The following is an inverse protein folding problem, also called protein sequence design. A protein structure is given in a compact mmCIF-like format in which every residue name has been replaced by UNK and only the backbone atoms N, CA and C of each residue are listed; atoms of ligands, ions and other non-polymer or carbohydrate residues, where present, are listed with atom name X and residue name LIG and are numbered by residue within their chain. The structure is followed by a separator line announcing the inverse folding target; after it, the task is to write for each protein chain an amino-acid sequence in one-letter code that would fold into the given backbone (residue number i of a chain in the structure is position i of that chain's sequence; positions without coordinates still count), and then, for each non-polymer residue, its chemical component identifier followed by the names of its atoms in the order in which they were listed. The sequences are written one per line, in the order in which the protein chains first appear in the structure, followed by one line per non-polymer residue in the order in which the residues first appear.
data_IF_719967276477
#
_entry.id   IF_719967276477
#
_cell.length_a   1.000
_cell.length_b   1.000
_cell.length_c   1.000
_cell.angle_alpha   90.00
_cell.angle_beta   90.00
_cell.angle_gamma   90.00
#
_symmetry.space_group_name_H-M   'P 1'
#
loop_
_entity.id
_entity.type
_entity.pdbx_description
1 polymer ?
#
# COMPACT_ATOMS: atom_id res chain seq x y z
N UNK A 1 29.64 18.15 22.47
CA UNK A 1 28.83 18.10 20.93
C UNK A 1 28.57 16.27 21.07
N UNK A 2 27.47 15.99 21.19
CA UNK A 2 26.87 14.30 21.16
C UNK A 2 26.11 14.79 19.90
N UNK A 3 26.64 14.46 19.12
CA UNK A 3 25.78 13.70 17.52
C UNK A 3 24.24 12.51 17.76
N UNK A 4 23.72 13.03 17.14
CA UNK A 4 22.29 12.13 17.03
C UNK A 4 22.70 10.32 17.13
N UNK A 5 22.89 9.59 17.94
CA UNK A 5 23.38 8.12 17.65
C UNK A 5 22.31 7.85 16.23
N UNK A 6 22.53 7.47 15.32
CA UNK A 6 21.51 6.92 14.69
C UNK A 6 21.29 5.31 14.15
N UNK A 7 19.92 4.75 14.57
CA UNK A 7 19.85 3.47 14.58
C UNK A 7 19.98 2.45 14.18
N UNK A 8 20.43 1.41 14.43
CA UNK A 8 21.33 -0.09 14.05
C UNK A 8 19.86 -0.91 13.24
N UNK A 9 18.54 -0.59 13.94
CA UNK A 9 17.35 -1.18 13.53
C UNK A 9 17.07 -1.19 11.95
N UNK A 10 17.02 0.24 11.65
CA UNK A 10 16.55 0.88 10.18
C UNK A 10 17.22 0.14 9.08
N UNK A 11 18.72 0.24 9.13
CA UNK A 11 19.63 -0.62 8.41
C UNK A 11 19.39 -2.38 8.07
N UNK A 12 18.82 -2.60 9.19
CA UNK A 12 18.60 -4.13 9.19
C UNK A 12 17.40 -4.38 8.65
N UNK A 13 16.16 -3.38 8.40
CA UNK A 13 15.23 -3.96 7.83
C UNK A 13 15.19 -3.53 6.17
N UNK A 14 15.86 -2.44 6.31
CA UNK A 14 15.90 -1.96 4.09
C UNK A 14 17.25 -2.98 4.04
N UNK A 15 18.14 -3.70 4.47
CA UNK A 15 19.08 -4.73 4.27
C UNK A 15 18.43 -6.08 3.85
N UNK A 16 17.54 -6.07 4.77
CA UNK A 16 16.44 -7.60 4.57
C UNK A 16 15.93 -7.32 3.74
N UNK A 17 15.05 -6.56 3.61
CA UNK A 17 14.17 -6.40 1.83
C UNK A 17 14.86 -6.10 1.03
N UNK A 18 15.75 -5.96 0.71
CA UNK A 18 17.02 -5.69 -0.10
C UNK A 18 17.31 -7.33 -0.75
N UNK A 19 17.66 -8.09 0.53
CA UNK A 19 18.00 -9.85 0.37
C UNK A 19 16.54 -10.51 -0.07
N UNK A 20 15.50 -10.01 0.22
CA UNK A 20 13.99 -10.55 -0.55
C UNK A 20 14.17 -10.44 -1.53
N UNK A 21 14.34 -9.13 -2.42
CA UNK A 21 14.54 -8.85 -4.00
C UNK A 21 15.67 -9.62 -4.67
N UNK A 22 16.46 -9.46 -4.51
CA UNK A 22 17.42 -10.11 -4.50
C UNK A 22 17.36 -11.65 -4.86
N UNK A 23 17.12 -12.34 -4.06
CA UNK A 23 16.38 -13.63 -3.76
C UNK A 23 15.55 -14.15 -4.81
N UNK A 24 14.31 -13.00 -5.47
CA UNK A 24 13.41 -12.97 -6.15
C UNK A 24 14.05 -12.70 -7.40
N UNK A 25 14.63 -12.04 -7.67
CA UNK A 25 15.54 -11.73 -9.05
C UNK A 25 16.23 -12.88 -9.24
N UNK A 26 17.36 -13.43 -8.55
CA UNK A 26 17.61 -14.68 -8.84
C UNK A 26 16.46 -15.69 -9.32
N UNK A 27 15.73 -15.90 -8.89
CA UNK A 27 14.74 -17.12 -9.42
C UNK A 27 13.91 -15.95 -10.18
N UNK A 28 13.96 -15.33 -11.47
CA UNK A 28 13.08 -14.90 -12.39
C UNK A 28 12.61 -15.61 -13.05
N UNK A 29 10.89 -15.84 -12.99
CA UNK A 29 10.80 -16.42 -14.10
C UNK A 29 9.86 -17.86 -13.63
N UNK A 30 10.22 -17.91 -11.90
CA UNK A 30 10.00 -19.24 -10.73
C UNK A 30 9.13 -18.60 -9.68
N UNK A 31 8.26 -18.69 -9.11
CA UNK A 31 7.65 -18.54 -7.95
C UNK A 31 8.23 -18.67 -6.66
N UNK A 32 9.08 -18.04 -5.90
CA UNK A 32 9.68 -18.24 -4.38
C UNK A 32 9.10 -17.92 -2.95
N UNK A 33 7.30 -17.91 -3.49
CA UNK A 33 7.02 -18.04 -2.09
C UNK A 33 7.46 -18.66 -1.08
N UNK A 34 7.64 -20.00 -1.09
CA UNK A 34 7.89 -20.76 -0.06
C UNK A 34 9.84 -20.27 0.82
N UNK A 35 10.84 -19.39 -0.04
CA UNK A 35 11.68 -19.15 0.40
C UNK A 35 11.57 -17.84 0.92
N UNK A 36 10.22 -17.25 0.70
CA UNK A 36 10.56 -15.65 1.41
C UNK A 36 9.04 -15.26 1.86
N UNK A 37 8.21 -15.80 2.32
CA UNK A 37 7.09 -16.06 2.91
C UNK A 37 7.29 -15.82 4.48
N UNK A 38 8.15 -16.58 5.05
CA UNK A 38 8.29 -16.59 6.45
C UNK A 38 9.14 -15.14 6.84
N UNK A 39 10.29 -15.10 6.48
CA UNK A 39 11.07 -13.54 6.31
C UNK A 39 9.93 -12.01 6.21
N UNK A 40 9.24 -12.40 4.92
CA UNK A 40 7.97 -10.97 4.77
C UNK A 40 7.43 -11.31 6.04
N UNK A 41 6.63 -11.96 6.36
CA UNK A 41 5.41 -12.20 7.89
C UNK A 41 6.36 -12.04 8.74
N UNK A 42 7.43 -12.06 9.13
CA UNK A 42 8.30 -11.01 10.51
C UNK A 42 8.98 -10.19 9.79
N UNK A 43 9.33 -9.11 9.10
CA UNK A 43 9.30 -8.13 8.59
C UNK A 43 8.10 -7.26 8.78
N UNK A 44 7.12 -7.82 8.25
CA UNK A 44 5.95 -7.27 8.40
C UNK A 44 5.35 -6.75 9.63
N UNK A 45 5.21 -7.82 10.12
CA UNK A 45 5.65 -8.08 11.86
C UNK A 45 5.96 -7.04 12.57
N UNK A 46 7.40 -7.14 12.48
CA UNK A 46 8.51 -5.97 12.61
C UNK A 46 8.44 -4.85 12.56
N UNK A 47 7.44 -4.49 11.45
CA UNK A 47 7.08 -3.24 10.93
C UNK A 47 5.92 -2.60 11.65
N UNK A 48 5.12 -3.42 11.68
CA UNK A 48 3.63 -3.11 12.80
C UNK A 48 4.30 -3.06 14.41
N UNK A 49 5.23 -3.64 15.05
CA UNK A 49 5.47 -3.63 16.12
C UNK A 49 5.85 -2.03 16.36
N UNK A 50 7.23 -1.25 15.54
CA UNK A 50 7.73 -0.19 15.75
C UNK A 50 6.89 0.57 15.01
N UNK A 51 5.83 0.77 14.44
CA UNK A 51 4.79 2.09 13.50
C UNK A 51 4.85 3.36 14.03
N UNK A 52 5.02 3.33 15.63
CA UNK A 52 5.34 4.70 16.47
C UNK A 52 6.70 4.99 16.15
N UNK A 53 7.69 4.42 15.78
CA UNK A 53 8.80 4.54 16.20
C UNK A 53 9.69 4.62 14.84
N UNK A 54 9.17 3.91 13.77
CA UNK A 54 9.46 3.91 12.42
C UNK A 54 9.26 5.24 11.53
N UNK A 55 9.56 5.96 12.21
CA UNK A 55 9.72 7.65 11.23
C UNK A 55 10.86 7.12 10.25
N UNK A 56 11.61 6.43 10.15
CA UNK A 56 12.72 6.89 9.08
C UNK A 56 12.59 5.69 7.63
N UNK A 57 11.92 4.85 7.81
CA UNK A 57 11.53 4.05 6.54
C UNK A 57 12.10 4.18 5.34
N UNK A 58 12.22 3.85 4.51
CA UNK A 58 12.26 4.42 2.56
C UNK A 58 10.65 4.29 2.43
N UNK A 59 9.93 4.90 1.93
CA UNK A 59 8.78 4.87 1.32
C UNK A 59 8.58 3.44 0.32
N UNK A 60 9.45 3.34 -0.65
CA UNK A 60 10.19 2.66 -1.82
C UNK A 60 10.46 0.79 -1.35
N UNK A 61 10.76 0.94 -0.03
CA UNK A 61 11.32 -0.54 0.52
C UNK A 61 10.29 -1.15 1.47
N UNK A 62 9.05 -0.20 2.01
CA UNK A 62 8.20 -0.23 2.43
C UNK A 62 6.69 -0.68 1.61
N UNK A 63 6.66 -0.45 0.25
CA UNK A 63 5.86 -0.90 -0.74
C UNK A 63 6.80 -2.23 -1.48
N UNK A 64 7.71 -2.18 -1.50
CA UNK A 64 8.28 -3.60 -1.80
C UNK A 64 8.43 -4.90 -1.20
N UNK A 65 7.85 -4.65 0.03
CA UNK A 65 7.51 -5.36 1.36
C UNK A 65 6.20 -5.52 1.27
N UNK A 66 5.17 -4.70 0.69
CA UNK A 66 3.73 -5.14 0.99
C UNK A 66 3.80 -5.45 -0.36
N UNK A 67 4.27 -5.57 -1.59
CA UNK A 67 4.00 -6.20 -3.43
C UNK A 67 4.76 -7.38 -2.98
N UNK A 68 5.93 -7.73 -2.21
CA UNK A 68 6.29 -8.97 -1.98
C UNK A 68 5.24 -10.11 -1.54
N UNK A 69 4.45 -9.41 -0.53
CA UNK A 69 3.35 -10.27 0.18
C UNK A 69 2.04 -10.70 -0.59
N UNK A 70 2.16 -9.46 -1.42
CA UNK A 70 0.81 -9.67 -2.32
C UNK A 70 0.80 -9.82 -3.35
N UNK A 71 1.87 -9.78 -4.21
CA UNK A 71 2.27 -10.64 -5.45
C UNK A 71 3.14 -11.57 -5.66
N UNK A 72 3.69 -12.16 -4.80
CA UNK A 72 4.64 -13.61 -4.47
C UNK A 72 4.16 -14.19 -3.72
N UNK A 73 3.70 -13.66 -2.61
CA UNK A 73 3.33 -15.04 -1.61
C UNK A 73 1.67 -15.17 -1.91
N UNK A 74 1.10 -14.61 -1.51
CA UNK A 74 -0.68 -14.50 -2.09
C UNK A 74 -1.20 -14.82 -3.10
N UNK A 75 -0.27 -14.11 -4.20
CA UNK A 75 -0.89 -14.58 -6.19
C UNK A 75 0.44 -15.49 -6.58
N UNK A 76 1.36 -15.61 -6.12
CA UNK A 76 2.62 -16.37 -6.84
C UNK A 76 2.92 -16.33 -8.24
N UNK A 77 3.00 -14.98 -8.22
CA UNK A 77 4.14 -13.94 -9.11
C UNK A 77 5.54 -14.82 -9.45
N UNK A 78 5.44 -14.08 -10.23
CA UNK A 78 7.05 -14.58 -11.19
C UNK A 78 7.70 -12.90 -11.50
N UNK A 79 7.09 -12.31 -11.90
CA UNK A 79 8.07 -11.02 -12.42
C UNK A 79 8.20 -10.02 -11.78
N UNK A 80 9.51 -9.86 -11.29
CA UNK A 80 10.54 -9.21 -10.41
C UNK A 80 10.54 -7.58 -10.97
N UNK A 81 10.22 -7.24 -12.24
CA UNK A 81 10.39 -5.94 -13.21
C UNK A 81 9.33 -5.27 -12.69
N UNK A 82 8.08 -6.12 -12.85
CA UNK A 82 6.77 -5.59 -12.87
C UNK A 82 6.35 -5.05 -10.93
N UNK A 83 6.93 -6.03 -10.18
CA UNK A 83 6.97 -5.29 -8.63
C UNK A 83 8.00 -4.40 -8.48
N UNK A 84 8.92 -4.21 -9.27
CA UNK A 84 10.12 -3.07 -8.85
C UNK A 84 9.49 -1.76 -9.67
N UNK A 85 8.80 -2.02 -10.95
CA UNK A 85 7.80 -0.59 -11.43
C UNK A 85 6.96 -0.17 -9.95
N UNK A 86 6.15 -0.63 -9.87
CA UNK A 86 4.82 -0.77 -9.02
C UNK A 86 5.32 -0.03 -8.07
N UNK A 87 6.44 -0.68 -7.76
CA UNK A 87 6.81 -0.04 -5.95
C UNK A 87 7.49 1.52 -5.91
N UNK A 88 8.45 1.81 -7.30
CA UNK A 88 8.72 3.24 -7.67
C UNK A 88 7.54 4.34 -8.42
N UNK A 89 6.15 3.42 -8.85
CA UNK A 89 5.21 4.07 -9.45
C UNK A 89 4.43 4.64 -7.71
N UNK A 90 4.51 3.10 -7.18
CA UNK A 90 3.64 4.08 -5.30
C UNK A 90 4.65 5.09 -4.82
N UNK A 91 6.03 5.11 -4.75
CA UNK A 91 6.90 5.89 -4.12
C UNK A 91 6.28 7.20 -4.96
N UNK A 92 6.84 7.54 -6.29
CA UNK A 92 6.22 8.38 -7.20
C UNK A 92 4.85 9.00 -7.31
N UNK A 93 4.24 8.65 -6.45
CA UNK A 93 2.38 8.89 -6.53
C UNK A 93 2.62 10.07 -5.19
N UNK A 94 3.30 9.18 -3.52
CA UNK A 94 3.33 9.94 -2.57
C UNK A 94 4.44 10.96 -2.57
N UNK A 95 5.40 11.17 -2.92
CA UNK A 95 6.45 12.10 -2.55
C UNK A 95 5.92 13.30 -3.85
N UNK A 96 5.43 12.70 -4.74
CA UNK A 96 5.64 14.38 -5.93
C UNK A 96 3.52 14.65 -5.85
N UNK A 97 3.36 15.48 -5.30
CA UNK A 97 2.33 16.53 -5.69
C UNK A 97 2.30 16.43 -7.80
N UNK A 98 3.06 15.71 -8.56
CA UNK A 98 2.24 15.34 -9.83
C UNK A 98 1.43 14.46 -10.06
N UNK A 99 0.77 14.31 -9.44
CA UNK A 99 -0.75 13.82 -9.33
C UNK A 99 -1.78 15.12 -9.47
N UNK A 100 -1.25 16.24 -8.83
CA UNK A 100 -2.44 17.06 -8.51
C UNK A 100 -1.81 18.70 -8.46
N UNK A 101 -1.01 18.85 -9.62
CA UNK A 101 -0.68 20.25 -9.53
C UNK A 101 -2.01 20.99 -9.72
N UNK A 102 -3.06 20.93 -10.22
CA UNK A 102 -4.01 21.39 -9.74
C UNK A 102 -5.61 21.40 -8.62
N UNK A 103 -4.75 20.57 -7.63
CA UNK A 103 -5.85 20.85 -6.26
C UNK A 103 -5.40 22.33 -5.39
N UNK A 104 -6.01 22.98 -5.80
CA UNK A 104 -5.93 24.17 -5.27
C UNK A 104 -8.00 24.28 -4.69
N UNK A 105 -8.14 23.61 -4.83
CA UNK A 105 -9.54 23.10 -4.22
C UNK A 105 -10.40 21.50 -4.23
N UNK A 106 -10.33 21.03 -3.17
CA UNK A 106 -10.74 20.01 -2.34
C UNK A 106 -12.13 19.29 -2.87
N UNK A 107 -12.59 19.86 -3.60
CA UNK A 107 -13.85 19.29 -4.44
C UNK A 107 -14.17 18.63 -5.57
N UNK A 108 -12.95 18.03 -6.42
CA UNK A 108 -13.10 17.48 -7.81
C UNK A 108 -11.80 16.19 -7.97
N UNK A 109 -12.11 15.46 -6.85
CA UNK A 109 -11.36 13.84 -7.52
C UNK A 109 -12.34 12.96 -7.91
N UNK A 110 -13.85 13.51 -8.51
CA UNK A 110 -14.23 12.52 -9.30
C UNK A 110 -14.51 12.84 -10.90
N UNK A 111 -13.85 14.28 -10.98
CA UNK A 111 -13.83 15.03 -12.44
C UNK A 111 -12.41 14.59 -12.75
N UNK A 112 -11.57 14.13 -12.43
CA UNK A 112 -10.52 13.99 -13.17
C UNK A 112 -9.66 13.88 -14.25
N UNK A 113 -10.43 12.66 -14.48
CA UNK A 113 -10.07 11.69 -15.76
C UNK A 113 -11.02 12.36 -16.74
N UNK A 114 -12.14 12.95 -16.80
CA UNK A 114 -12.53 13.21 -18.12
C UNK A 114 -12.32 14.41 -18.54
N UNK A 115 -11.21 15.60 -17.62
CA UNK A 115 -10.76 16.62 -17.85
C UNK A 115 -9.17 16.24 -18.40
N UNK A 116 -8.61 15.19 -17.85
CA UNK A 116 -7.65 14.72 -18.56
C UNK A 116 -7.41 14.18 -19.68
N UNK A 117 -8.42 13.45 -20.09
CA UNK A 117 -8.91 12.84 -21.09
C UNK A 117 -9.03 14.04 -22.31
N UNK A 118 -9.93 15.08 -21.94
CA UNK A 118 -9.89 16.19 -22.72
C UNK A 118 -8.77 17.28 -22.55
N UNK A 119 -8.35 16.94 -21.95
CA UNK A 119 -6.92 17.69 -22.18
C UNK A 119 -5.99 16.94 -22.61
N UNK A 120 -5.67 15.65 -23.21
CA UNK A 120 -4.95 14.67 -23.89
C UNK A 120 -5.91 14.74 -25.88
N UNK A 121 -7.23 15.23 -25.73
CA UNK A 121 -7.57 15.47 -26.79
C UNK A 121 -6.90 16.89 -27.44
N UNK A 122 -5.80 17.54 -26.37
CA UNK A 122 -5.16 18.00 -27.29
C UNK A 122 -3.55 17.54 -26.86
N UNK A 123 -2.77 16.38 -27.50
CA UNK A 123 -1.94 15.44 -27.39
C UNK A 123 -0.75 16.64 -27.48
N UNK A 124 -0.91 17.51 -28.15
CA UNK A 124 0.00 18.41 -28.65
C UNK A 124 0.93 19.10 -27.47
N UNK A 125 0.19 18.74 -25.81
CA UNK A 125 1.18 19.55 -24.88
C UNK A 125 2.01 18.45 -24.17
N UNK A 126 2.25 17.06 -24.58
CA UNK A 126 3.42 16.20 -24.22
C UNK A 126 4.23 16.56 -24.79
N UNK A 127 5.28 16.28 -24.39
CA UNK A 127 6.74 16.49 -25.14
C UNK A 127 6.64 15.12 -25.58
N UNK A 128 6.48 14.12 -25.01
CA UNK A 128 6.76 13.04 -25.28
C UNK A 128 5.58 11.94 -25.33
N UNK A 129 4.92 11.45 -26.34
CA UNK A 129 3.46 10.47 -26.26
C UNK A 129 3.78 9.37 -25.42
N UNK A 130 4.71 8.79 -25.69
CA UNK A 130 5.26 7.32 -24.85
C UNK A 130 4.83 7.90 -23.20
N UNK A 131 5.46 8.84 -22.77
CA UNK A 131 5.32 8.94 -21.42
C UNK A 131 3.87 9.60 -21.14
N UNK A 132 2.96 10.19 -22.10
CA UNK A 132 1.66 10.14 -21.90
C UNK A 132 0.68 9.02 -21.63
N UNK A 133 1.19 7.91 -22.51
CA UNK A 133 0.03 6.65 -22.26
C UNK A 133 0.88 5.95 -21.29
N UNK A 134 1.95 5.89 -20.67
CA UNK A 134 2.62 5.38 -19.86
C UNK A 134 1.64 5.75 -19.11
N UNK A 135 1.83 6.83 -18.23
CA UNK A 135 1.18 7.69 -16.87
C UNK A 135 -0.44 7.48 -17.27
N UNK A 136 -1.19 7.83 -18.24
CA UNK A 136 -2.61 6.92 -18.34
C UNK A 136 -3.23 5.71 -17.99
N UNK A 137 -1.82 4.86 -17.55
CA UNK A 137 -1.92 3.50 -17.71
C UNK A 137 -1.48 3.75 -16.26
N UNK A 138 -0.80 3.97 -15.83
CA UNK A 138 -0.36 4.02 -14.26
C UNK A 138 -1.85 4.88 -13.56
N UNK A 139 -2.35 6.26 -13.72
CA UNK A 139 -3.47 6.39 -13.23
C UNK A 139 -4.42 6.05 -12.79
N UNK A 140 -4.84 4.81 -13.85
CA UNK A 140 -6.42 4.00 -14.42
C UNK A 140 -5.80 2.68 -13.40
N UNK A 141 -4.41 2.45 -13.28
CA UNK A 141 -4.52 1.34 -12.20
C UNK A 141 -4.23 1.79 -11.18
N UNK A 142 -3.94 3.00 -10.64
CA UNK A 142 -3.80 3.09 -8.89
C UNK A 142 -5.30 4.21 -8.89
N UNK A 143 -5.99 4.59 -9.91
CA UNK A 143 -7.61 5.11 -9.33
C UNK A 143 -8.42 3.30 -9.28
N UNK A 144 -7.98 2.20 -10.44
CA UNK A 144 -8.83 0.96 -9.98
C UNK A 144 -8.46 0.22 -8.51
N UNK A 145 -6.83 0.03 -8.66
CA UNK A 145 -6.23 -1.07 -7.55
C UNK A 145 -6.66 0.26 -6.22
N UNK A 146 -5.87 0.90 -5.71
CA UNK A 146 -5.63 2.00 -4.15
C UNK A 146 -6.24 2.28 -4.14
N UNK A 147 -7.27 3.00 -5.19
CA UNK A 147 -8.43 3.73 -4.35
C UNK A 147 -10.05 3.12 -4.52
N UNK A 148 -9.98 2.01 -4.72
CA UNK A 148 -11.22 1.42 -5.21
C UNK A 148 -12.37 1.43 -4.14
N UNK A 149 -11.82 1.26 -2.89
CA UNK A 149 -13.09 1.93 -1.61
C UNK A 149 -13.66 2.85 -1.80
N UNK A 150 -13.06 4.08 -2.42
CA UNK A 150 -13.65 5.43 -2.51
C UNK A 150 -14.71 5.20 -3.55
N UNK A 151 -13.89 4.61 -4.57
CA UNK A 151 -15.44 4.41 -5.73
C UNK A 151 -16.49 3.48 -5.57
N UNK A 152 -16.09 2.45 -4.61
CA UNK A 152 -17.69 1.69 -4.25
C UNK A 152 -18.38 2.46 -3.17
N UNK A 153 -17.52 3.33 -2.26
CA UNK A 153 -18.56 4.03 -1.18
C UNK A 153 -19.79 4.81 -2.09
N UNK A 154 -18.92 5.41 -3.42
CA UNK A 154 -20.18 6.55 -4.11
C UNK A 154 -21.04 5.85 -4.60
N UNK A 155 -21.23 4.35 -5.03
CA UNK A 155 -21.83 3.28 -5.12
C UNK A 155 -23.25 3.11 -4.42
N UNK A 156 -22.82 2.93 -2.67
CA UNK A 156 -23.80 2.83 -1.43
C UNK A 156 -24.93 4.00 -1.73
N UNK A 157 -24.45 5.46 -1.57
CA UNK A 157 -24.93 6.58 -1.64
C UNK A 157 -26.16 7.17 -2.42
N UNK A 158 -25.94 6.23 -3.86
CA UNK A 158 -26.53 6.33 -4.93
C UNK A 158 -28.22 5.35 -4.68
N UNK A 159 -28.01 4.75 -3.40
CA UNK A 159 -29.27 4.03 -3.07
C UNK A 159 -30.33 4.67 -2.05
N UNK A 160 -29.83 5.67 -1.48
CA UNK A 160 -30.43 6.95 -0.59
C UNK A 160 -30.67 8.00 -1.23
N UNK A 161 -31.77 8.29 -2.35
CA UNK A 161 -32.59 9.13 -2.74
C UNK A 161 -32.40 10.37 -2.77
N UNK A 162 -30.73 10.38 -3.48
CA UNK A 162 -30.33 11.84 -4.23
C UNK A 162 -29.89 12.06 -5.26
N UNK A 163 -30.20 12.96 -6.34
CA UNK A 163 -30.33 12.62 -7.64
C UNK A 163 -29.44 13.75 -8.10
N UNK A 164 -28.08 13.65 -8.31
CA UNK A 164 -27.50 14.35 -9.26
C UNK A 164 -26.58 13.73 -10.20
N UNK A 165 -26.92 14.11 -11.62
CA UNK A 165 -26.23 13.28 -12.63
C UNK A 165 -24.84 13.30 -12.58
N UNK A 166 -24.10 13.04 -11.83
CA UNK A 166 -21.95 13.40 -12.71
C UNK A 166 -22.16 11.98 -13.17
N UNK A 167 -21.35 12.48 -13.91
CA UNK A 167 -20.79 11.39 -14.85
C UNK A 167 -19.24 10.77 -14.01
N UNK A 168 -19.87 9.76 -13.14
CA UNK A 168 -18.63 8.94 -12.57
C UNK A 168 -18.42 8.04 -13.53
N UNK A 169 -17.14 7.97 -14.15
CA UNK A 169 -16.51 6.74 -14.57
C UNK A 169 -16.60 5.98 -13.74
N UNK A 170 -17.12 4.38 -14.00
CA UNK A 170 -17.21 3.21 -13.71
C UNK A 170 -15.78 2.94 -13.28
N UNK A 171 -15.67 1.54 -12.44
CA UNK A 171 -14.60 0.80 -12.35
C UNK A 171 -13.97 0.29 -13.59
N UNK A 172 -15.33 -0.61 -14.50
CA UNK A 172 -15.00 -0.89 -15.98
C UNK A 172 -14.44 -0.27 -16.64
N UNK A 173 -14.32 1.49 -16.74
CA UNK A 173 -13.96 2.33 -17.49
C UNK A 173 -12.40 2.49 -17.12
N UNK A 174 -12.08 2.44 -15.98
CA UNK A 174 -10.53 2.26 -15.39
C UNK A 174 -9.83 1.22 -15.95
N UNK A 175 -9.95 -0.25 -16.00
CA UNK A 175 -9.63 -1.17 -16.54
C UNK A 175 -9.32 -0.98 -18.16
N UNK A 176 -10.42 -0.88 -18.46
CA UNK A 176 -10.21 -0.97 -19.82
C UNK A 176 -9.60 0.00 -20.30
N UNK A 177 -9.10 1.29 -20.08
CA UNK A 177 -8.79 2.51 -19.95
C UNK A 177 -7.62 2.25 -19.71
N UNK A 178 -6.67 1.64 -18.40
CA UNK A 178 -5.11 1.01 -18.31
C UNK A 178 -4.57 0.30 -19.13
N UNK A 179 -5.65 -1.09 -19.25
CA UNK A 179 -5.45 -2.25 -20.41
C UNK A 179 -4.71 -1.17 -21.72
N UNK A 180 -5.41 -0.38 -22.43
CA UNK A 180 -5.31 0.04 -23.96
C UNK A 180 -4.08 1.15 -23.02
N UNK A 181 -3.71 1.99 -22.47
CA UNK A 181 -2.70 2.33 -22.00
C UNK A 181 -1.47 2.25 -21.91
N UNK A 182 -1.46 1.12 -21.19
CA UNK A 182 -0.32 0.20 -21.32
C UNK A 182 -0.09 -0.64 -22.44
N UNK A 183 -1.16 -0.85 -23.16
CA UNK A 183 -0.77 -1.68 -24.35
C UNK A 183 -0.23 -0.92 -25.22
N UNK A 184 -0.24 0.89 -25.52
CA UNK A 184 -0.07 1.43 -26.55
C UNK A 184 1.21 2.11 -26.07
N UNK A 185 1.69 2.41 -24.91
CA UNK A 185 3.03 2.40 -24.01
C UNK A 185 4.30 1.12 -24.10
N UNK A 186 3.96 0.58 -24.53
CA UNK A 186 4.62 -1.23 -24.76
C UNK A 186 4.59 -1.02 -25.90
N UNK A 187 4.19 -0.67 -26.86
CA UNK A 187 4.57 -0.81 -28.73
C UNK A 187 5.16 0.48 -29.16
N UNK A 188 5.34 1.55 -28.10
CA UNK A 188 6.09 2.48 -28.59
C UNK A 188 7.66 1.90 -28.32
N UNK A 189 8.16 2.85 -29.67
CA UNK A 189 10.15 2.70 -29.61
C UNK A 189 10.59 2.98 -28.53
N UNK A 190 9.84 3.82 -28.05
CA UNK A 190 10.66 4.36 -26.18
C UNK A 190 10.71 3.26 -25.06
N UNK A 191 9.03 2.35 -25.19
CA UNK A 191 9.44 1.56 -24.76
C UNK A 191 10.33 0.72 -24.47
N UNK A 192 10.81 0.28 -25.77
CA UNK A 192 12.33 -0.90 -25.67
C UNK A 192 13.61 0.21 -25.65
N UNK A 193 13.62 1.00 -25.71
CA UNK A 193 14.84 2.03 -25.55
C UNK A 193 15.20 1.71 -23.57
N UNK A 194 13.47 2.13 -23.45
CA UNK A 194 13.65 2.07 -21.82
C UNK A 194 13.73 0.94 -20.86
N UNK A 195 13.35 0.01 -21.52
CA UNK A 195 13.14 -1.47 -21.42
C UNK A 195 12.20 -2.14 -20.86
N UNK A 196 11.09 -0.65 -20.76
CA UNK A 196 10.07 -1.11 -20.37
C UNK A 196 9.04 -1.65 -20.76
N UNK A 197 8.86 -2.58 -22.32
CA UNK A 197 8.31 -3.07 -23.24
C UNK A 197 7.87 -3.99 -22.46
N UNK A 198 8.50 -4.79 -21.72
CA UNK A 198 8.06 -6.12 -21.37
C UNK A 198 7.08 -6.09 -20.06
N UNK A 199 7.41 -4.73 -19.06
CA UNK A 199 6.93 -4.67 -17.83
C UNK A 199 5.39 -3.87 -18.65
N UNK A 200 5.61 -3.23 -19.25
CA UNK A 200 4.02 -2.48 -19.86
C UNK A 200 3.29 -3.27 -20.12
N UNK A 201 3.52 -3.94 -21.18
CA UNK A 201 3.19 -5.32 -21.72
C UNK A 201 2.41 -6.03 -20.56
N UNK A 202 2.63 -6.61 -19.98
CA UNK A 202 2.26 -7.68 -18.59
C UNK A 202 1.40 -7.11 -17.77
N UNK A 203 1.82 -5.79 -17.71
CA UNK A 203 0.44 -4.58 -16.68
C UNK A 203 -0.49 -4.49 -17.73
N UNK A 204 -0.71 -4.50 -19.20
CA UNK A 204 -1.68 -5.06 -20.09
C UNK A 204 -2.61 -5.90 -19.77
N UNK A 205 -1.75 -6.73 -20.19
CA UNK A 205 -2.53 -8.18 -20.56
C UNK A 205 -2.99 -8.38 -18.54
N UNK A 206 -2.53 -8.40 -17.49
CA UNK A 206 -2.67 -8.70 -16.16
C UNK A 206 -3.44 -7.65 -15.38
N UNK A 207 -3.57 -6.97 -16.18
CA UNK A 207 -3.79 -5.45 -15.49
C UNK A 207 -4.62 -5.64 -14.07
N UNK A 208 -6.14 -6.77 -14.18
CA UNK A 208 -7.12 -6.87 -13.21
C UNK A 208 -6.15 -7.89 -12.05
N UNK A 209 -5.21 -8.44 -12.10
CA UNK A 209 -4.16 -9.18 -11.22
C UNK A 209 -3.18 -8.02 -10.46
N UNK A 210 -2.61 -7.22 -11.11
CA UNK A 210 -1.71 -6.30 -10.71
C UNK A 210 -2.71 -4.95 -9.90
N UNK A 211 -4.23 -4.85 -10.41
CA UNK A 211 -4.99 -3.86 -9.48
C UNK A 211 -5.45 -4.20 -8.28
N UNK A 212 -5.72 -5.85 -8.36
CA UNK A 212 -5.70 -6.58 -6.91
C UNK A 212 -5.33 -6.69 -6.10
N UNK A 213 -3.58 -6.71 -6.23
CA UNK A 213 -2.40 -6.74 -5.34
C UNK A 213 -2.37 -5.69 -5.11
N UNK A 214 -2.42 -4.56 -5.60
CA UNK A 214 -2.44 -3.03 -5.40
C UNK A 214 -3.34 -2.69 -4.13
N UNK A 215 -4.78 -2.97 -4.64
CA UNK A 215 -5.97 -2.66 -3.87
C UNK A 215 -5.96 -3.58 -2.59
N UNK A 216 -5.59 -4.33 -2.89
CA UNK A 216 -5.15 -5.72 -1.16
C UNK A 216 -4.02 -4.66 -0.30
N UNK A 217 -2.91 -4.76 -1.10
CA UNK A 217 -1.79 -3.94 -0.11
C UNK A 217 -2.11 -2.50 0.02
N UNK A 218 -3.25 -1.74 -0.73
CA UNK A 218 -3.67 -0.51 -0.27
C UNK A 218 -5.15 -1.10 1.16
N UNK A 219 -5.55 -1.50 1.26
CA UNK A 219 -6.53 -1.91 1.57
C UNK A 219 -6.09 -2.65 3.24
N UNK A 220 -4.56 -3.44 2.83
CA UNK A 220 -4.23 -4.31 4.22
C UNK A 220 -2.94 -3.42 4.89
N UNK A 221 -2.26 -2.93 4.15
CA UNK A 221 -0.73 -1.91 4.54
C UNK A 221 -1.11 -0.51 4.62
N UNK A 222 -1.60 0.27 3.68
CA UNK A 222 -1.14 1.17 3.49
C UNK A 222 -2.45 2.64 3.84
N UNK A 223 -3.70 2.19 3.47
CA UNK A 223 -4.98 2.84 3.88
C UNK A 223 -5.55 2.22 5.01
N UNK A 224 -5.80 1.20 5.22
CA UNK A 224 -6.10 0.05 5.83
C UNK A 224 -4.87 -0.08 7.20
N UNK A 225 -4.01 -0.05 8.13
CA UNK A 225 -3.67 -0.39 9.14
C UNK A 225 -4.14 -1.72 9.32
N UNK A 226 -3.63 -2.88 9.43
CA UNK A 226 -4.07 -4.03 9.17
C UNK A 226 -4.79 -3.87 10.55
N UNK A 227 -6.51 -4.19 10.19
CA UNK A 227 -6.62 -4.05 12.13
C UNK A 227 -6.91 -5.78 12.18
N UNK A 228 -6.34 -6.54 11.95
CA UNK A 228 -6.84 -7.95 12.45
C UNK A 228 -5.09 -8.42 12.53
N UNK A 229 -4.22 -7.94 12.26
CA UNK A 229 -2.86 -7.73 12.56
C UNK A 229 -2.93 -6.88 13.90
N UNK A 230 -3.31 -5.47 13.72
CA UNK A 230 -3.11 -4.73 14.95
C UNK A 230 -3.97 -5.18 16.41
N UNK A 231 -4.91 -5.73 16.10
CA UNK A 231 -5.91 -6.45 17.23
C UNK A 231 -4.97 -8.04 18.29
N UNK A 232 -4.65 -8.63 16.60
CA UNK A 232 -3.85 -9.66 17.53
C UNK A 232 -2.47 -9.09 17.98
N UNK A 233 -1.49 -8.45 17.83
CA UNK A 233 -1.10 -7.61 18.08
C UNK A 233 -1.04 -7.00 19.67
N UNK A 234 -2.76 -6.10 19.51
CA UNK A 234 -3.24 -5.68 20.89
C UNK A 234 -3.28 -7.02 22.32
N UNK A 235 -3.85 -7.84 21.67
CA UNK A 235 -4.20 -9.23 22.48
C UNK A 235 -2.83 -10.08 22.88
N UNK A 236 -1.83 -10.09 21.88
CA UNK A 236 -0.18 -10.56 22.54
C UNK A 236 0.11 -9.81 23.56
N UNK A 237 0.22 -8.35 23.45
CA UNK A 237 0.83 -7.46 24.23
C UNK A 237 -0.06 -7.52 25.79
N UNK A 238 -1.50 -7.40 25.54
CA UNK A 238 -2.16 -7.59 26.46
C UNK A 238 -2.17 -8.94 27.42
N UNK A 239 -1.90 -10.12 26.58
CA UNK A 239 -1.57 -11.45 27.26
C UNK A 239 -0.15 -11.60 27.73
N UNK A 240 1.08 -11.16 27.45
CA UNK A 240 1.93 -10.97 27.55
C UNK A 240 2.47 -9.78 29.21
N UNK A 241 1.53 -8.82 29.20
CA UNK A 241 1.52 -7.95 30.51
C UNK A 241 0.25 -9.08 31.41
N UNK A 242 -0.88 -9.82 31.16
CA UNK A 242 -1.55 -10.56 31.83
C UNK A 242 -0.25 -11.80 32.57
N UNK A 243 0.76 -12.30 31.89
CA UNK A 243 1.40 -13.10 32.06
C UNK A 243 2.46 -12.64 32.92
N UNK A 244 3.19 -11.31 33.05
CA UNK A 244 4.60 -10.63 33.12
C UNK A 244 4.43 -9.51 34.14
N UNK A 245 2.98 -8.76 34.13
CA UNK A 245 2.88 -7.83 35.24
C UNK A 245 3.78 -6.74 34.30
N UNK A 246 4.52 -6.37 33.21
CA UNK A 246 5.28 -5.16 32.57
C UNK A 246 4.04 -4.05 32.58
N UNK A 247 4.11 -3.08 32.83
CA UNK A 247 3.48 -1.91 32.28
C UNK A 247 3.67 -1.51 30.93
N UNK A 248 5.08 -1.57 30.12
CA UNK A 248 5.04 -1.42 29.50
C UNK A 248 4.29 -2.31 27.94
N UNK A 249 4.18 -3.31 28.07
CA UNK A 249 2.99 -4.34 27.52
C UNK A 249 1.56 -3.67 27.32
N UNK A 250 1.44 -3.30 28.50
CA UNK A 250 -0.07 -2.28 28.79
C UNK A 250 -0.26 -1.30 28.08
N UNK A 251 1.01 -0.52 27.80
CA UNK A 251 1.21 0.66 27.34
C UNK A 251 0.80 0.38 25.46
N UNK A 252 1.60 -1.12 25.01
CA UNK A 252 1.51 -0.82 23.73
C UNK A 252 0.19 -1.35 23.35
N UNK A 253 -0.25 -2.65 24.44
CA UNK A 253 -1.77 -2.49 24.21
C UNK A 253 -3.09 -1.60 23.96
N UNK A 254 -2.57 -0.73 24.67
CA UNK A 254 -3.56 0.35 24.73
C UNK A 254 -3.05 1.27 23.43
N UNK A 255 -1.69 1.59 22.94
CA UNK A 255 -1.63 2.17 22.04
C UNK A 255 -2.63 1.44 20.23
N UNK A 256 -2.47 0.12 20.58
CA UNK A 256 -2.86 -0.88 19.14
C UNK A 256 -4.30 -0.45 19.32
N UNK A 257 -5.15 -0.29 21.11
CA UNK A 257 -6.47 -0.62 21.04
C UNK A 257 -6.93 0.94 20.32
N UNK A 258 -5.78 1.95 21.20
CA UNK A 258 -6.28 3.59 20.21
C UNK A 258 -6.83 3.15 18.47
N UNK A 259 -5.73 2.94 17.63
CA UNK A 259 -6.05 2.43 16.91
C UNK A 259 -6.61 1.73 15.96
N UNK A 260 -7.46 1.04 16.80
CA UNK A 260 -8.51 0.32 16.26
C UNK A 260 -9.75 0.65 16.85
N UNK A 261 -9.69 2.17 17.22
CA UNK A 261 -10.86 2.75 18.08
C UNK A 261 -11.66 1.94 19.06
N UNK A 262 -10.95 0.98 20.04
CA UNK A 262 -11.36 0.24 21.14
C UNK A 262 -11.01 0.38 22.41
N UNK A 263 -12.99 1.36 22.64
CA UNK A 263 -13.19 1.98 23.97
C UNK A 263 -12.97 1.24 25.27
N UNK A 264 -13.28 1.90 25.83
CA UNK A 264 -13.35 1.19 27.56
C UNK A 264 -14.51 0.87 28.16
N UNK A 265 -15.10 0.68 27.00
CA UNK A 265 -16.35 -0.10 27.39
C UNK A 265 -16.84 -1.23 26.56
N UNK A 266 -15.84 -1.35 25.43
CA UNK A 266 -15.72 -2.67 24.16
C UNK A 266 -14.85 -3.79 25.24
N UNK A 267 -13.84 -3.64 25.83
CA UNK A 267 -12.79 -3.59 26.31
C UNK A 267 -11.94 -3.71 27.75
N UNK A 268 -13.00 -3.39 28.89
CA UNK A 268 -12.70 -2.90 30.06
C UNK A 268 -11.35 -3.13 30.29
N UNK A 269 -10.95 -4.91 30.68
CA UNK A 269 -9.92 -5.47 31.41
C UNK A 269 -8.43 -4.66 30.90
N UNK A 270 -8.40 -3.39 29.78
CA UNK A 270 -7.25 -3.54 29.29
C UNK A 270 -7.14 -2.04 29.89
N UNK A 271 -8.19 -1.50 30.64
CA UNK A 271 -7.98 -0.26 31.36
C UNK A 271 -8.47 -0.56 32.83
N UNK A 272 -8.54 -1.37 33.18
CA UNK A 272 -7.89 -2.03 34.55
C UNK A 272 -6.28 -2.47 35.00
N UNK A 273 -5.85 -0.90 36.11
CA UNK A 273 -4.81 -1.26 36.36
C UNK A 273 -4.88 -2.90 37.37
N UNK A 274 -3.97 -3.35 36.78
CA UNK A 274 -4.00 -4.45 38.28
C UNK A 274 -4.13 -4.46 39.41
N UNK A 275 -4.75 -4.82 40.52
CA UNK A 275 -4.89 -4.22 41.80
C UNK A 275 -4.11 -5.00 42.45
N UNK A 276 -2.63 -4.42 43.17
CA UNK A 276 -1.66 -4.79 43.77
C UNK A 276 -2.49 -6.31 44.48
N UNK A 277 -1.46 -7.50 44.75
CA UNK A 277 -2.06 -8.09 45.85
C UNK A 277 -2.29 -7.56 46.93
N UNK A 278 -3.59 -7.46 47.75
CA UNK A 278 -3.34 -6.89 48.82
C UNK A 278 -2.19 -8.11 49.68
N UNK A 279 -1.33 -6.88 50.49
CA UNK A 279 -0.66 -7.42 51.52
C UNK A 279 -1.61 -8.38 52.19
N UNK A 280 -1.61 -9.58 52.51
CA UNK A 280 -1.91 -10.00 53.99
C UNK A 280 -1.58 -9.66 54.95
N UNK A 281 -2.52 -8.65 55.34
CA UNK A 281 -2.40 -7.98 56.99
C UNK A 281 -2.63 -9.29 58.08
N UNK A 282 -1.26 -9.58 58.32
CA UNK A 282 -1.06 -10.14 59.47
C UNK A 282 -1.21 -9.27 60.82
#
# INVERSE_FOLDING_TARGET
MTGPAVQPERWELEDRVQRLQATIREHQGSNVSHLVETEVDELLSAFYDDITELRFIGLKTLFHLFLIKTLYVNRSSTDPDVMDYLAECMSGFLYTRDLFPLMQDQKRFGWMLSDMLQEMQNLTKFPNLFEGYRKMGDYSLFIAGVFSASLRRRRVNRWRGGASPVHGVDLSHHVSTGKLYYLQASQHSMAEATGQRNVLRKLSTHFEIYRDALGEASERYILGFDMNLIADKMLDSFNRFRRTGDARHLENARKYAAILHVDRAGFPSLWRLRRRPRAALL
#
